data_IF_256374470245
#
_entry.id   IF_256374470245
#
_cell.length_a   1.000
_cell.length_b   1.000
_cell.length_c   1.000
_cell.angle_alpha   90.00
_cell.angle_beta   90.00
_cell.angle_gamma   90.00
#
_symmetry.space_group_name_H-M   'P 1'
#
loop_
_entity.id
_entity.type
_entity.pdbx_description
1 polymer ?
#
# COMPACT_ATOMS: atom_id res chain seq x y z
N UNK A 1 17.39 -0.55 24.84
CA UNK A 1 16.36 -1.19 26.13
C UNK A 1 16.17 0.00 27.34
N UNK A 2 14.58 0.82 27.10
CA UNK A 2 14.85 1.45 27.96
C UNK A 2 13.32 0.80 29.03
N UNK A 3 13.03 0.29 30.16
CA UNK A 3 12.72 -0.05 31.06
C UNK A 3 11.81 1.30 32.00
N UNK A 4 10.27 1.17 32.17
CA UNK A 4 9.87 2.35 32.59
C UNK A 4 8.80 1.96 33.34
N UNK A 5 7.95 2.12 34.68
CA UNK A 5 6.75 2.26 34.91
C UNK A 5 6.43 3.35 35.53
N UNK A 6 4.70 3.10 35.65
CA UNK A 6 3.75 4.38 35.66
C UNK A 6 2.65 3.53 36.68
N UNK A 7 2.47 4.22 37.41
CA UNK A 7 1.33 4.17 38.73
C UNK A 7 -0.18 4.66 38.10
N UNK A 8 -1.09 3.81 38.07
CA UNK A 8 -2.22 4.16 37.25
C UNK A 8 -3.11 5.31 38.09
N UNK A 9 -3.28 6.06 37.49
CA UNK A 9 -4.20 7.21 38.08
C UNK A 9 -6.07 7.37 38.48
N UNK A 10 -6.39 7.53 39.38
CA UNK A 10 -8.01 7.64 39.34
C UNK A 10 -9.01 7.73 37.72
N UNK A 11 -8.05 8.50 37.20
CA UNK A 11 -8.38 9.05 35.43
C UNK A 11 -8.29 8.30 34.65
N UNK A 12 -7.15 7.17 34.72
CA UNK A 12 -7.05 6.00 33.87
C UNK A 12 -7.66 4.98 34.37
N UNK A 13 -8.44 4.73 35.72
CA UNK A 13 -9.17 3.66 35.50
C UNK A 13 -9.98 2.58 34.83
N UNK A 14 -9.81 1.61 34.59
CA UNK A 14 -11.01 0.84 33.13
C UNK A 14 -10.19 1.13 32.36
N UNK A 15 -9.18 1.81 32.18
CA UNK A 15 -8.56 1.67 30.54
C UNK A 15 -8.18 0.63 29.95
N UNK A 16 -8.35 0.01 28.82
CA UNK A 16 -7.36 -1.52 28.44
C UNK A 16 -5.95 -1.03 28.32
N UNK A 17 -5.14 -1.76 28.86
CA UNK A 17 -3.60 -1.62 28.88
C UNK A 17 -2.92 -1.40 27.76
N UNK A 18 -3.78 -1.62 26.00
CA UNK A 18 -2.74 -1.37 25.39
C UNK A 18 -3.78 0.22 25.13
N UNK A 19 -4.30 0.59 25.63
CA UNK A 19 -5.23 1.54 25.07
C UNK A 19 -4.26 2.88 26.72
N UNK A 20 -4.32 2.79 27.25
CA UNK A 20 -3.54 3.50 28.27
C UNK A 20 -2.22 3.55 27.80
N UNK A 21 -1.01 2.58 28.00
CA UNK A 21 0.29 2.88 27.23
C UNK A 21 0.22 3.63 26.11
N UNK A 22 -0.73 3.32 25.16
CA UNK A 22 -0.92 4.46 23.79
C UNK A 22 -1.22 6.03 24.00
N UNK A 23 -1.92 6.31 25.42
CA UNK A 23 -1.99 7.64 25.32
C UNK A 23 -0.70 8.10 26.20
N UNK A 24 0.35 7.25 27.50
CA UNK A 24 1.30 8.18 27.70
C UNK A 24 2.36 8.12 27.18
N UNK A 25 2.61 6.77 25.63
CA UNK A 25 3.50 7.08 24.46
C UNK A 25 2.35 7.27 23.21
N UNK A 26 2.40 8.89 22.86
CA UNK A 26 1.44 9.25 22.10
C UNK A 26 2.29 8.83 20.46
N UNK A 27 3.47 8.62 20.57
CA UNK A 27 4.55 8.34 19.23
C UNK A 27 4.78 7.10 19.10
N UNK A 28 3.44 5.86 19.74
CA UNK A 28 3.86 4.52 19.19
C UNK A 28 2.30 4.29 18.96
N UNK A 29 1.88 3.53 18.34
CA UNK A 29 0.77 3.14 18.01
C UNK A 29 0.44 2.29 19.05
N UNK A 30 -0.76 1.83 19.11
CA UNK A 30 -1.82 1.31 19.89
C UNK A 30 -1.13 -0.62 20.02
N UNK A 31 -1.33 -0.57 17.95
CA UNK A 31 -0.59 -2.14 17.89
C UNK A 31 0.83 -2.43 18.18
N UNK A 32 1.65 -1.35 18.27
CA UNK A 32 3.20 -1.64 19.12
C UNK A 32 2.43 -2.04 20.71
N UNK A 33 2.01 -1.71 20.92
CA UNK A 33 1.67 -1.89 22.65
C UNK A 33 1.14 -3.09 22.64
N UNK A 34 0.48 -3.85 21.77
CA UNK A 34 -0.15 -5.27 21.85
C UNK A 34 1.23 -6.37 21.31
N UNK A 35 1.61 -5.63 20.79
CA UNK A 35 3.14 -6.68 20.14
C UNK A 35 4.33 -6.77 21.43
N UNK A 36 4.40 -5.67 21.99
CA UNK A 36 4.92 -5.82 23.39
C UNK A 36 4.33 -6.80 24.36
N UNK A 37 3.03 -6.46 24.95
CA UNK A 37 2.25 -7.18 25.44
C UNK A 37 2.31 -8.89 25.41
N UNK A 38 2.30 -9.31 24.04
CA UNK A 38 1.67 -10.39 23.63
C UNK A 38 3.69 -11.11 23.83
N UNK A 39 4.72 -10.44 23.67
CA UNK A 39 5.87 -10.49 24.14
C UNK A 39 6.35 -10.95 25.18
N UNK A 40 5.59 -10.27 26.45
CA UNK A 40 6.14 -10.25 27.47
C UNK A 40 6.72 -9.17 27.89
N UNK A 41 6.61 -7.85 27.30
CA UNK A 41 7.14 -7.36 27.77
C UNK A 41 7.06 -5.80 28.11
N UNK A 42 5.81 -6.28 28.65
CA UNK A 42 4.80 -5.27 29.77
C UNK A 42 3.92 -6.70 30.97
N UNK A 43 4.76 -5.72 31.88
CA UNK A 43 3.48 -6.10 33.08
C UNK A 43 2.92 -5.46 33.52
N UNK A 44 1.97 -5.87 34.60
CA UNK A 44 0.96 -5.04 35.32
C UNK A 44 1.18 -5.94 36.95
N UNK A 45 1.90 -5.09 38.35
CA UNK A 45 2.14 -5.47 39.53
C UNK A 45 3.09 -6.83 39.41
N UNK A 46 4.37 -6.92 38.32
CA UNK A 46 5.34 -7.52 37.92
C UNK A 46 4.29 -8.91 37.27
N UNK A 47 3.35 -8.90 36.81
CA UNK A 47 2.64 -9.98 36.08
C UNK A 47 2.51 -9.85 34.30
N UNK A 48 2.92 -10.35 33.59
CA UNK A 48 2.58 -10.07 32.60
C UNK A 48 0.89 -10.54 32.34
N UNK A 49 0.22 -9.27 31.47
CA UNK A 49 -1.17 -9.28 31.55
C UNK A 49 -1.72 -9.68 29.94
N UNK A 50 -3.01 -9.39 29.73
CA UNK A 50 -3.62 -9.29 28.13
C UNK A 50 -3.20 -8.10 27.86
N UNK A 51 -3.66 -7.84 26.41
CA UNK A 51 -3.90 -6.62 26.14
C UNK A 51 -5.17 -5.81 26.19
N UNK A 52 -6.20 -6.36 26.42
CA UNK A 52 -7.51 -6.21 27.01
C UNK A 52 -7.59 -5.77 28.45
N UNK A 53 -6.86 -6.71 29.00
CA UNK A 53 -6.81 -6.14 30.76
C UNK A 53 -7.36 -4.74 31.10
N UNK A 54 -7.88 -4.19 31.79
CA UNK A 54 -8.75 -2.75 32.29
C UNK A 54 -7.76 -3.10 33.93
N UNK A 55 -6.92 -1.59 33.53
CA UNK A 55 -6.43 -1.22 34.47
C UNK A 55 -6.95 -0.46 35.76
N UNK A 56 -6.28 -0.93 36.76
CA UNK A 56 -7.09 -0.65 38.23
C UNK A 56 -6.16 0.98 39.21
N UNK A 57 -7.07 1.52 39.88
CA UNK A 57 -5.81 2.45 40.38
C UNK A 57 -4.98 1.73 41.31
N UNK A 58 -3.61 2.48 41.37
CA UNK A 58 -2.58 2.33 41.90
C UNK A 58 -1.99 0.47 41.59
N UNK A 59 -2.30 0.28 40.45
CA UNK A 59 -1.61 -0.71 39.47
C UNK A 59 -0.14 -0.08 39.06
N UNK A 60 0.95 -0.84 39.38
CA UNK A 60 2.62 -0.15 38.49
C UNK A 60 2.11 -1.13 37.05
N UNK A 61 2.24 -0.96 36.03
CA UNK A 61 2.59 -0.82 34.93
C UNK A 61 3.70 -0.42 34.17
N UNK A 62 4.82 -1.60 33.94
CA UNK A 62 5.83 -1.90 34.02
C UNK A 62 5.84 -2.13 32.15
N UNK A 63 6.77 -1.08 31.37
CA UNK A 63 7.03 -1.61 30.15
C UNK A 63 8.48 -1.23 29.81
N UNK A 64 8.85 -2.73 28.91
CA UNK A 64 9.91 -2.51 28.69
C UNK A 64 9.86 -2.23 26.95
N UNK A 65 10.07 -0.91 26.46
CA UNK A 65 10.32 -0.51 25.34
C UNK A 65 12.34 -0.87 24.85
N UNK A 66 11.97 -1.82 23.69
CA UNK A 66 13.29 -2.19 22.67
C UNK A 66 13.81 -0.94 22.07
N UNK A 67 15.47 -0.74 22.47
CA UNK A 67 15.74 0.31 21.39
C UNK A 67 14.99 0.05 20.04
N UNK A 68 14.75 1.28 19.55
CA UNK A 68 14.66 1.38 17.79
C UNK A 68 15.68 0.56 16.97
N UNK A 69 15.29 -0.89 16.65
CA UNK A 69 15.72 -1.41 15.59
C UNK A 69 15.90 -0.31 14.69
N UNK A 70 16.92 0.63 14.58
CA UNK A 70 16.91 0.96 13.04
C UNK A 70 17.58 0.05 12.02
N UNK A 71 16.43 -0.47 11.24
CA UNK A 71 15.79 -1.13 10.38
C UNK A 71 16.45 0.16 9.25
N UNK A 72 17.41 0.60 9.15
CA UNK A 72 18.23 1.63 8.28
C UNK A 72 18.48 0.57 6.88
N UNK A 73 17.25 1.34 6.10
CA UNK A 73 17.35 0.62 4.93
C UNK A 73 18.23 0.96 3.89
N UNK A 74 18.88 0.39 3.72
CA UNK A 74 20.09 0.74 3.00
C UNK A 74 20.32 0.95 1.43
N UNK A 75 20.62 1.52 1.07
CA UNK A 75 20.58 2.42 -0.73
C UNK A 75 21.26 1.34 -1.40
N UNK A 76 20.56 1.54 -2.36
CA UNK A 76 20.90 0.06 -3.48
C UNK A 76 20.87 0.40 -5.10
N UNK A 77 22.08 0.33 -5.63
CA UNK A 77 22.35 0.71 -6.83
C UNK A 77 21.74 0.13 -7.94
N UNK A 78 20.36 0.42 -7.46
CA UNK A 78 19.22 -0.79 -8.50
C UNK A 78 18.40 0.77 -9.70
N UNK A 79 18.82 0.29 -11.35
CA UNK A 79 18.30 0.99 -12.33
C UNK A 79 17.27 1.58 -11.98
N UNK A 80 16.67 2.91 -12.23
CA UNK A 80 15.33 3.67 -12.09
C UNK A 80 15.04 3.61 -13.83
N UNK A 81 13.95 3.25 -13.75
CA UNK A 81 13.29 4.18 -14.97
C UNK A 81 12.30 5.36 -15.00
N UNK A 82 12.78 6.45 -14.99
CA UNK A 82 12.55 7.77 -14.62
C UNK A 82 11.67 8.39 -16.15
N UNK A 83 10.32 8.85 -15.36
CA UNK A 83 9.77 9.17 -16.45
C UNK A 83 9.68 10.98 -16.34
N UNK A 84 10.05 11.48 -15.12
CA UNK A 84 10.20 12.96 -14.95
C UNK A 84 10.93 12.75 -13.27
N UNK A 85 11.95 14.03 -13.33
CA UNK A 85 12.15 14.27 -12.36
C UNK A 85 12.74 15.91 -12.09
N UNK A 86 12.42 16.49 -10.94
CA UNK A 86 12.87 17.63 -10.37
C UNK A 86 13.57 17.99 -9.50
N UNK A 87 13.17 19.25 -8.70
CA UNK A 87 13.79 19.27 -7.60
C UNK A 87 12.97 18.95 -5.90
N UNK A 88 11.63 18.85 -5.91
CA UNK A 88 10.89 18.49 -5.81
C UNK A 88 9.94 16.71 -5.89
N UNK A 89 9.82 16.37 -7.07
CA UNK A 89 9.23 14.95 -7.34
C UNK A 89 9.74 14.67 -7.82
N UNK A 90 9.47 12.58 -8.13
CA UNK A 90 10.14 11.94 -9.24
C UNK A 90 9.22 10.89 -9.44
N UNK A 91 8.86 10.79 -10.68
CA UNK A 91 7.89 9.75 -11.15
C UNK A 91 8.68 8.87 -11.88
N UNK A 92 8.59 7.47 -11.39
CA UNK A 92 9.26 6.42 -11.62
C UNK A 92 7.91 5.35 -12.42
N UNK A 93 9.22 4.72 -13.43
CA UNK A 93 7.91 3.62 -13.87
C UNK A 93 8.57 2.25 -13.48
N UNK A 94 7.59 1.53 -12.11
CA UNK A 94 8.03 0.76 -11.43
C UNK A 94 7.97 -0.62 -12.26
N UNK A 95 9.04 -1.62 -12.29
CA UNK A 95 8.78 -2.24 -12.45
C UNK A 95 7.86 -3.98 -12.53
N UNK A 96 7.74 -5.08 -12.66
CA UNK A 96 7.45 -6.21 -12.29
C UNK A 96 8.28 -6.80 -11.25
N UNK A 97 7.51 -6.98 -10.49
CA UNK A 97 8.18 -8.26 -9.16
C UNK A 97 9.07 -6.96 -8.09
N UNK A 98 8.74 -5.78 -8.48
CA UNK A 98 9.54 -4.76 -7.74
C UNK A 98 8.58 -4.39 -6.23
N UNK A 99 8.66 -4.62 -5.19
CA UNK A 99 7.90 -4.06 -3.86
C UNK A 99 8.27 -2.84 -3.65
N UNK A 100 7.03 -2.08 -3.32
CA UNK A 100 7.48 -0.64 -3.32
C UNK A 100 8.98 -0.09 -2.04
N UNK A 101 8.20 -0.65 -0.72
CA UNK A 101 8.68 -0.69 0.49
C UNK A 101 9.11 -2.23 1.20
N UNK A 102 10.69 -1.99 1.99
CA UNK A 102 10.53 -3.12 2.73
C UNK A 102 9.48 -3.60 3.48
N UNK A 103 8.93 -5.02 3.12
CA UNK A 103 8.06 -6.07 3.94
C UNK A 103 8.57 -6.66 4.40
N UNK A 104 8.12 -7.81 5.06
CA UNK A 104 8.38 -9.32 5.73
C UNK A 104 8.36 -10.06 4.14
N UNK A 105 9.78 -10.59 4.02
CA UNK A 105 10.48 -11.69 3.21
C UNK A 105 10.65 -10.82 1.86
N UNK A 106 10.97 -9.33 1.99
CA UNK A 106 11.34 -8.70 0.72
C UNK A 106 12.05 -7.03 1.88
N UNK A 107 13.22 -7.29 2.25
CA UNK A 107 13.78 -6.30 3.32
C UNK A 107 14.93 -5.83 2.33
N UNK A 108 15.08 -6.18 1.31
CA UNK A 108 16.35 -5.59 -0.03
C UNK A 108 15.45 -5.29 -1.32
N UNK A 109 16.13 -4.44 -2.13
CA UNK A 109 15.88 -4.87 -3.48
C UNK A 109 14.44 -4.25 -3.98
N UNK A 110 14.07 -2.92 -3.05
CA UNK A 110 12.64 -2.52 -2.96
C UNK A 110 12.78 -1.57 -3.99
N UNK A 111 12.18 -0.31 -3.97
CA UNK A 111 11.87 0.71 -5.28
C UNK A 111 12.41 2.02 -3.75
N UNK A 112 12.38 1.83 -2.30
CA UNK A 112 12.73 2.39 -1.98
C UNK A 112 14.58 2.39 -1.71
N UNK A 113 15.00 1.19 -1.62
CA UNK A 113 16.25 0.83 -1.67
C UNK A 113 16.62 2.05 -2.65
N UNK A 114 16.43 1.72 -4.25
CA UNK A 114 16.57 2.27 -5.52
C UNK A 114 16.59 3.29 -5.21
N UNK A 115 15.52 4.42 -4.78
CA UNK A 115 15.17 5.62 -5.04
C UNK A 115 16.19 6.41 -3.51
N UNK A 116 16.42 5.66 -2.72
CA UNK A 116 17.28 6.11 -1.81
C UNK A 116 18.61 6.33 -2.22
N UNK A 117 19.23 5.58 -2.90
CA UNK A 117 20.57 5.26 -3.81
C UNK A 117 20.68 6.50 -4.65
N UNK A 118 19.48 6.88 -5.23
CA UNK A 118 19.30 7.80 -6.58
C UNK A 118 19.28 9.35 -5.86
N UNK A 119 18.37 9.46 -4.95
CA UNK A 119 18.11 10.74 -4.60
C UNK A 119 19.07 10.95 -3.40
N UNK A 120 19.88 10.28 -2.99
CA UNK A 120 20.87 10.09 -1.79
C UNK A 120 19.85 10.83 -0.43
N UNK A 121 20.45 12.36 -0.15
CA UNK A 121 20.19 12.71 1.01
C UNK A 121 18.84 13.75 0.89
N UNK A 122 18.51 13.73 -0.18
CA UNK A 122 16.95 15.00 -0.73
C UNK A 122 16.24 14.43 -0.68
N UNK A 123 15.37 12.93 0.01
CA UNK A 123 14.63 12.74 0.01
C UNK A 123 13.66 12.72 1.54
N UNK A 124 12.27 13.28 1.27
CA UNK A 124 11.83 13.41 3.03
C UNK A 124 11.52 12.46 3.58
N UNK A 125 11.68 13.01 4.44
CA UNK A 125 11.72 12.17 6.05
C UNK A 125 10.52 11.96 7.15
N UNK A 126 9.57 12.30 6.18
CA UNK A 126 7.90 12.44 7.14
C UNK A 126 7.76 11.17 7.47
N UNK A 127 7.73 10.41 6.35
CA UNK A 127 7.48 8.74 7.12
C UNK A 127 8.32 8.25 7.71
N UNK A 128 9.63 9.19 8.28
CA UNK A 128 10.68 8.46 9.21
C UNK A 128 11.76 7.60 8.46
N UNK A 129 12.51 6.71 8.60
CA UNK A 129 13.44 5.98 8.05
C UNK A 129 13.12 4.81 6.54
N UNK A 130 12.08 4.55 7.20
CA UNK A 130 10.79 3.04 6.34
C UNK A 130 10.61 3.41 5.47
N UNK A 131 10.52 5.09 5.12
CA UNK A 131 9.24 4.95 4.01
C UNK A 131 9.43 6.26 2.96
N UNK A 132 10.82 6.80 3.16
CA UNK A 132 11.57 8.50 2.98
C UNK A 132 10.86 8.52 1.05
N UNK A 133 10.00 9.46 1.09
CA UNK A 133 9.40 9.77 -0.18
C UNK A 133 8.13 9.47 -0.76
N UNK A 134 8.01 8.49 0.25
CA UNK A 134 6.66 7.65 -0.97
C UNK A 134 5.43 7.92 0.08
N UNK A 135 4.62 8.23 -0.61
CA UNK A 135 2.84 8.81 -0.41
C UNK A 135 2.04 8.05 -0.89
N UNK A 136 2.09 6.79 -1.85
CA UNK A 136 1.72 6.34 -2.18
C UNK A 136 2.51 4.69 -2.85
N UNK A 137 1.43 3.53 -3.08
CA UNK A 137 2.22 2.04 -3.25
C UNK A 137 1.15 1.55 -4.10
N UNK A 138 1.64 0.97 -5.64
CA UNK A 138 1.39 -0.41 -6.12
C UNK A 138 1.70 -1.71 -5.60
N UNK A 139 1.14 -2.29 -6.17
CA UNK A 139 1.50 -4.36 -5.44
C UNK A 139 2.75 -4.34 -6.44
N UNK A 140 3.37 -5.36 -6.15
CA UNK A 140 4.46 -6.12 -6.18
C UNK A 140 4.75 -6.38 -7.85
N UNK A 141 3.65 -7.26 -7.82
CA UNK A 141 3.64 -7.03 -9.46
C UNK A 141 2.41 -6.46 -10.32
N UNK A 142 2.12 -5.25 -10.17
CA UNK A 142 1.75 -4.21 -10.56
C UNK A 142 2.84 -3.09 -11.39
N UNK A 143 2.63 -3.04 -12.00
CA UNK A 143 3.79 -1.84 -13.01
C UNK A 143 3.49 -0.52 -13.10
N UNK A 144 4.47 0.43 -13.77
CA UNK A 144 3.54 2.21 -14.14
C UNK A 144 4.17 3.09 -13.03
N UNK A 145 3.21 4.12 -13.39
CA UNK A 145 3.79 5.29 -12.72
C UNK A 145 3.80 5.77 -11.05
N UNK A 146 4.74 5.59 -10.60
CA UNK A 146 4.22 6.03 -9.06
C UNK A 146 5.40 7.09 -8.92
N UNK A 147 4.38 8.32 -8.04
CA UNK A 147 5.25 9.24 -7.55
C UNK A 147 5.60 9.37 -6.79
N UNK A 148 7.12 9.91 -6.21
CA UNK A 148 7.95 9.54 -4.99
C UNK A 148 8.39 11.18 -4.32
N UNK A 149 8.24 11.88 -3.21
CA UNK A 149 8.71 13.24 -3.39
C UNK A 149 10.12 13.21 -2.68
N UNK A 150 10.52 14.44 -3.27
CA UNK A 150 12.40 14.37 -2.70
C UNK A 150 12.57 15.38 -1.70
N UNK A 151 11.52 16.33 -1.24
CA UNK A 151 11.56 17.11 -0.19
C UNK A 151 10.08 17.10 1.06
N UNK A 152 10.03 17.34 2.13
CA UNK A 152 8.71 17.50 3.25
C UNK A 152 7.75 18.34 2.70
N UNK A 153 8.16 19.53 2.00
CA UNK A 153 7.48 20.22 1.41
C UNK A 153 6.33 19.96 0.39
N UNK A 154 6.92 19.18 -0.73
CA UNK A 154 6.18 18.56 -1.88
C UNK A 154 5.62 16.88 -0.90
N UNK A 155 6.28 16.71 -0.07
CA UNK A 155 5.68 14.99 0.47
C UNK A 155 3.84 15.61 1.40
N UNK A 156 4.36 16.58 2.26
CA UNK A 156 2.53 17.06 2.85
C UNK A 156 1.96 17.70 1.75
N UNK A 157 2.17 18.19 0.81
CA UNK A 157 1.55 18.87 -0.17
C UNK A 157 0.54 17.41 -1.03
N UNK A 158 1.68 16.32 -2.02
CA UNK A 158 0.94 15.46 -2.74
C UNK A 158 0.54 14.63 -1.66
N UNK A 159 0.56 14.21 -0.36
CA UNK A 159 0.08 13.44 0.94
C UNK A 159 -1.88 14.17 0.94
N UNK A 160 -1.54 14.95 0.96
CA UNK A 160 -2.63 16.01 1.28
C UNK A 160 -3.76 16.07 0.04
N UNK A 161 -3.19 16.18 -1.70
CA UNK A 161 -3.85 15.94 -2.58
C UNK A 161 -4.05 14.06 -3.09
N UNK A 162 -3.63 13.43 -2.59
CA UNK A 162 -4.06 12.20 -1.99
C UNK A 162 -5.01 11.92 -0.87
N UNK A 163 -5.77 12.05 -0.15
CA UNK A 163 -6.32 12.35 0.95
C UNK A 163 -7.73 12.62 0.42
N UNK A 164 -7.33 13.99 -0.54
CA UNK A 164 -8.31 14.83 -1.07
C UNK A 164 -9.14 13.79 -2.58
N UNK A 165 -8.67 12.77 -2.86
CA UNK A 165 -8.50 12.41 -4.23
C UNK A 165 -8.47 13.08 -5.45
N UNK A 166 -7.77 14.23 -5.63
CA UNK A 166 -7.34 14.66 -6.70
C UNK A 166 -6.71 14.30 -7.56
N UNK A 167 -5.94 13.47 -6.91
CA UNK A 167 -4.23 12.66 -7.86
C UNK A 167 -4.88 12.18 -8.66
N UNK A 168 -5.16 12.11 -9.71
CA UNK A 168 -5.83 11.60 -11.21
C UNK A 168 -4.55 9.55 -11.35
N UNK A 169 -5.68 9.35 -11.07
CA UNK A 169 -4.71 7.84 -11.31
C UNK A 169 -5.25 7.06 -11.65
N UNK A 170 -5.00 6.40 -13.05
CA UNK A 170 -5.30 5.63 -14.14
C UNK A 170 -4.49 4.28 -14.55
N UNK A 171 -5.53 3.37 -14.18
CA UNK A 171 -4.49 1.76 -14.25
C UNK A 171 -4.92 1.19 -15.92
N UNK A 172 -4.44 0.44 -16.04
CA UNK A 172 -4.90 -0.35 -17.69
C UNK A 172 -4.88 -2.15 -16.77
N UNK A 173 -5.87 -2.83 -17.33
CA UNK A 173 -5.67 -4.06 -16.71
C UNK A 173 -6.13 -4.85 -18.00
N UNK A 174 -5.58 -6.48 -17.76
CA UNK A 174 -7.00 -7.29 -18.38
C UNK A 174 -7.54 -8.16 -17.21
N UNK A 175 -8.73 -8.21 -17.57
CA UNK A 175 -9.83 -9.22 -16.06
C UNK A 175 -10.16 -10.61 -17.08
N UNK A 176 -10.54 -11.56 -16.52
CA UNK A 176 -11.29 -12.59 -16.97
C UNK A 176 -12.38 -12.56 -17.40
N UNK A 177 -12.65 -13.46 -18.31
CA UNK A 177 -14.35 -13.24 -18.78
C UNK A 177 -14.69 -11.90 -19.62
N UNK A 178 -15.89 -11.85 -20.42
CA UNK A 178 -16.35 -10.66 -20.93
C UNK A 178 -17.55 -10.04 -19.64
N UNK A 179 -16.96 -8.61 -19.95
CA UNK A 179 -17.64 -7.53 -19.19
C UNK A 179 -18.47 -6.98 -19.95
N UNK A 180 -19.60 -7.07 -19.78
CA UNK A 180 -20.81 -6.52 -20.31
C UNK A 180 -21.19 -5.10 -20.75
N UNK A 181 -21.01 -4.65 -19.31
CA UNK A 181 -21.32 -3.03 -19.27
C UNK A 181 -19.86 -2.50 -19.93
N UNK A 182 -20.14 -1.43 -20.72
CA UNK A 182 -19.25 -0.63 -21.42
C UNK A 182 -18.13 0.05 -20.29
N UNK A 183 -18.88 0.53 -19.13
CA UNK A 183 -18.67 1.19 -17.80
C UNK A 183 -19.18 1.08 -16.96
N UNK A 184 -18.41 1.08 -15.77
CA UNK A 184 -19.34 1.14 -14.48
C UNK A 184 -18.29 1.22 -13.19
N UNK A 185 -19.14 1.47 -12.16
CA UNK A 185 -18.39 2.03 -10.86
C UNK A 185 -18.27 0.50 -9.77
N UNK A 186 -17.45 0.02 -9.55
CA UNK A 186 -17.65 -0.90 -8.20
C UNK A 186 -17.39 -0.32 -6.95
N UNK A 187 -18.27 -0.40 -5.51
CA UNK A 187 -17.92 0.26 -4.97
C UNK A 187 -18.32 -0.88 -3.63
N UNK A 188 -17.77 -0.68 -2.79
CA UNK A 188 -17.25 -1.55 -1.57
C UNK A 188 -16.10 -1.44 -0.64
N UNK A 189 -16.83 -1.39 0.64
CA UNK A 189 -15.81 -1.43 1.70
C UNK A 189 -14.36 -2.59 1.63
N UNK A 190 -13.05 -2.43 1.63
CA UNK A 190 -12.19 -3.57 1.38
C UNK A 190 -11.08 -3.41 2.71
N UNK A 191 -11.49 -4.04 3.73
CA UNK A 191 -10.72 -4.87 4.17
C UNK A 191 -9.87 -6.14 5.12
N UNK A 192 -9.38 -6.43 5.62
CA UNK A 192 -8.44 -8.01 5.48
C UNK A 192 -9.36 -8.93 5.45
N UNK A 193 -9.19 -10.15 4.63
CA UNK A 193 -9.79 -11.29 4.21
C UNK A 193 -10.35 -12.02 6.27
N UNK A 194 -11.41 -12.40 6.46
CA UNK A 194 -11.62 -12.91 8.14
C UNK A 194 -10.32 -14.10 8.03
N UNK A 195 -10.44 -14.89 7.06
CA UNK A 195 -9.35 -15.98 7.23
C UNK A 195 -7.98 -16.14 6.83
N UNK A 196 -7.86 -15.67 5.58
CA UNK A 196 -7.12 -15.71 4.69
C UNK A 196 -6.04 -14.21 4.90
N UNK A 197 -5.64 -14.16 5.70
CA UNK A 197 -4.27 -13.42 6.34
C UNK A 197 -3.86 -12.58 5.15
N UNK A 198 -3.41 -13.14 3.87
CA UNK A 198 -2.91 -12.91 2.74
C UNK A 198 -4.06 -12.11 1.93
N UNK A 199 -4.59 -11.74 1.77
CA UNK A 199 -5.67 -11.22 0.76
C UNK A 199 -6.61 -10.09 2.04
N UNK A 200 -7.37 -9.70 0.88
CA UNK A 200 -8.04 -8.27 1.12
C UNK A 200 -9.79 -8.99 0.66
N UNK A 201 -10.86 -8.28 1.15
CA UNK A 201 -12.33 -8.98 0.77
C UNK A 201 -12.63 -7.81 0.90
N UNK A 202 -14.13 -7.69 0.01
CA UNK A 202 -15.33 -6.58 0.87
C UNK A 202 -15.40 -7.33 1.67
N UNK A 203 -15.25 -5.98 2.73
CA UNK A 203 -15.81 -6.57 4.05
C UNK A 203 -16.16 -5.07 4.48
N UNK A 204 -17.81 -4.93 4.52
CA UNK A 204 -18.78 -3.76 5.10
C UNK A 204 -18.46 -3.44 6.24
N UNK A 205 -18.37 -4.54 7.41
CA UNK A 205 -17.71 -4.28 8.52
C UNK A 205 -16.89 -3.93 9.78
N UNK A 206 -15.52 -4.20 8.51
CA UNK A 206 -14.17 -3.86 9.34
C UNK A 206 -13.24 -2.71 8.07
N UNK A 207 -14.25 -2.83 6.70
CA UNK A 207 -13.29 -1.97 5.42
C UNK A 207 -13.63 -0.73 6.04
N UNK A 208 -12.48 -0.17 4.59
CA UNK A 208 -12.55 1.16 4.49
C UNK A 208 -13.31 1.31 3.23
N UNK A 209 -14.28 2.01 2.95
CA UNK A 209 -14.56 2.59 1.35
C UNK A 209 -13.53 2.83 0.62
N UNK A 210 -14.25 2.22 -0.51
CA UNK A 210 -13.82 2.19 -1.73
C UNK A 210 -14.07 2.54 -2.95
N UNK A 211 -13.59 2.90 -4.20
CA UNK A 211 -14.36 3.27 -5.10
C UNK A 211 -13.11 3.15 -6.59
N UNK A 212 -14.00 2.11 -7.37
CA UNK A 212 -13.32 1.98 -8.58
C UNK A 212 -14.24 2.03 -10.00
N UNK A 213 -14.38 3.31 -10.06
CA UNK A 213 -14.00 3.46 -12.19
C UNK A 213 -13.71 2.49 -13.16
N UNK A 214 -14.79 1.81 -14.09
CA UNK A 214 -14.17 1.15 -15.29
C UNK A 214 -14.63 1.54 -16.25
N UNK A 215 -14.19 1.23 -17.55
CA UNK A 215 -14.66 1.46 -19.44
C UNK A 215 -13.48 0.44 -19.62
N UNK A 216 -14.28 -0.38 -20.73
CA UNK A 216 -13.96 -1.33 -21.29
C UNK A 216 -13.37 -0.41 -22.35
N UNK A 217 -12.20 -1.24 -22.90
CA UNK A 217 -11.29 -0.23 -24.00
C UNK A 217 -11.78 -1.64 -25.24
N UNK A 218 -11.51 -3.07 -24.99
CA UNK A 218 -10.94 -4.13 -26.33
C UNK A 218 -11.95 -5.43 -25.20
N UNK A 219 -12.77 -6.09 -26.29
CA UNK A 219 -13.52 -7.47 -25.67
C UNK A 219 -12.58 -8.58 -26.46
N UNK A 220 -11.96 -9.62 -26.09
CA UNK A 220 -11.86 -10.66 -26.76
C UNK A 220 -12.06 -11.86 -26.46
N UNK A 221 -12.19 -13.19 -26.76
CA UNK A 221 -13.42 -14.26 -27.03
C UNK A 221 -13.18 -14.52 -25.05
N UNK A 222 -12.37 -14.15 -24.64
CA UNK A 222 -12.76 -14.92 -22.90
C UNK A 222 -11.93 -14.04 -22.06
N UNK A 223 -11.68 -12.86 -22.22
CA UNK A 223 -10.94 -11.52 -21.53
C UNK A 223 -11.48 -10.56 -21.81
N UNK A 224 -11.24 -9.13 -20.99
CA UNK A 224 -11.55 -7.70 -21.34
C UNK A 224 -10.49 -6.80 -20.97
N UNK A 225 -9.80 -6.31 -22.44
CA UNK A 225 -9.25 -4.85 -21.50
C UNK A 225 -9.69 -4.11 -21.01
N UNK A 226 -9.67 -3.52 -19.87
CA UNK A 226 -10.03 -2.46 -19.05
C UNK A 226 -9.11 -1.11 -18.71
N UNK A 227 -9.97 -0.09 -18.66
CA UNK A 227 -9.44 1.06 -18.35
C UNK A 227 -9.91 1.32 -16.51
N UNK A 228 -9.33 1.40 -15.28
CA UNK A 228 -9.93 1.83 -13.79
C UNK A 228 -9.32 3.49 -13.74
N UNK A 229 -10.48 3.76 -12.99
CA UNK A 229 -10.01 5.46 -12.34
C UNK A 229 -9.99 4.90 -10.82
N UNK A 230 -9.21 5.34 -10.43
CA UNK A 230 -9.30 5.10 -8.16
C UNK A 230 -9.79 6.58 -7.97
N UNK A 231 -10.83 6.94 -7.24
CA UNK A 231 -11.22 7.42 -6.09
C UNK A 231 -10.09 7.42 -5.22
N UNK A 232 -10.05 6.16 -4.31
CA UNK A 232 -9.68 5.53 -3.18
C UNK A 232 -8.33 4.62 -3.60
N UNK A 233 -7.11 4.52 -2.75
CA UNK A 233 -6.80 3.61 -2.77
C UNK A 233 -6.18 2.54 -1.72
N UNK A 234 -6.98 1.61 -1.53
CA UNK A 234 -6.68 0.33 -1.00
C UNK A 234 -5.90 -0.50 -1.14
N UNK A 235 -5.08 -1.50 -0.41
CA UNK A 235 -4.26 -2.47 -0.63
C UNK A 235 -5.26 -3.43 -1.54
N UNK A 236 -4.82 -3.77 -2.94
CA UNK A 236 -5.38 -4.77 -4.22
C UNK A 236 -6.87 -4.77 -4.43
N UNK A 237 -6.94 -2.84 -4.04
CA UNK A 237 -8.33 -2.21 -4.55
C UNK A 237 -9.45 -2.93 -5.91
N UNK A 238 -8.25 -2.65 -6.82
CA UNK A 238 -8.87 -2.95 -8.04
C UNK A 238 -8.84 -4.19 -8.46
N UNK A 239 -8.19 -4.93 -7.67
CA UNK A 239 -8.12 -6.66 -7.64
C UNK A 239 -9.28 -7.28 -6.90
N UNK A 240 -9.46 -7.01 -5.77
CA UNK A 240 -10.52 -7.20 -4.89
C UNK A 240 -11.87 -7.06 -5.57
N UNK A 241 -12.17 -5.77 -6.20
CA UNK A 241 -13.17 -5.50 -6.77
C UNK A 241 -13.72 -6.19 -8.04
N UNK A 242 -12.24 -6.70 -8.90
CA UNK A 242 -12.78 -6.95 -10.15
C UNK A 242 -13.28 -8.36 -9.65
N UNK A 243 -12.52 -8.84 -8.59
CA UNK A 243 -12.95 -9.86 -8.28
C UNK A 243 -14.56 -10.26 -7.85
N UNK A 244 -14.86 -9.52 -7.42
CA UNK A 244 -16.09 -9.43 -6.56
C UNK A 244 -17.16 -9.69 -7.37
N UNK A 245 -17.11 -9.12 -8.67
CA UNK A 245 -17.92 -9.29 -9.52
C UNK A 245 -17.94 -9.94 -10.78
N UNK A 246 -17.24 -11.39 -10.38
CA UNK A 246 -16.82 -12.16 -10.80
C UNK A 246 -15.75 -12.00 -12.47
N UNK A 247 -14.97 -10.90 -12.41
CA UNK A 247 -13.51 -11.07 -13.33
C UNK A 247 -12.22 -10.60 -12.94
N UNK A 248 -11.73 -11.39 -12.24
CA UNK A 248 -10.56 -11.13 -11.62
C UNK A 248 -9.60 -10.79 -12.82
N UNK A 249 -8.33 -10.39 -12.09
CA UNK A 249 -7.47 -9.86 -13.18
C UNK A 249 -6.83 -11.25 -13.67
N UNK A 250 -6.51 -11.46 -15.17
CA UNK A 250 -5.69 -11.98 -15.41
C UNK A 250 -4.33 -12.17 -14.88
N UNK A 251 -4.03 -13.47 -14.86
CA UNK A 251 -2.64 -13.47 -13.73
C UNK A 251 -2.43 -13.72 -12.22
N UNK A 252 -4.00 -13.07 -11.98
CA UNK A 252 -3.74 -12.47 -10.53
C UNK A 252 -3.95 -14.59 -9.53
N UNK A 253 -3.16 -15.08 -9.31
CA UNK A 253 -3.13 -16.39 -8.54
C UNK A 253 -4.04 -16.20 -7.50
N UNK A 254 -3.98 -15.12 -6.51
CA UNK A 254 -4.68 -14.68 -5.34
C UNK A 254 -6.28 -14.85 -5.36
N UNK A 255 -6.72 -13.95 -6.14
CA UNK A 255 -8.34 -13.66 -6.48
C UNK A 255 -8.59 -14.40 -7.27
N UNK A 256 -7.95 -15.17 -8.22
CA UNK A 256 -8.68 -16.01 -9.12
C UNK A 256 -8.84 -17.18 -8.52
N UNK A 257 -9.71 -18.56 -9.68
CA UNK A 257 -9.21 -20.01 -8.87
C UNK A 257 -8.28 -20.71 -8.87
N UNK A 258 -7.04 -20.01 -9.36
CA UNK A 258 -5.47 -20.10 -9.20
C UNK A 258 -4.79 -20.86 -10.36
N UNK A 259 -5.01 -21.42 -11.06
CA UNK A 259 -4.99 -21.74 -12.19
C UNK A 259 -4.86 -20.55 -14.04
N UNK A 260 -3.74 -19.71 -14.10
CA UNK A 260 -3.96 -19.02 -15.36
C UNK A 260 -3.70 -20.28 -16.37
N UNK A 261 -4.10 -19.89 -17.61
CA UNK A 261 -4.01 -20.76 -18.54
C UNK A 261 -2.37 -20.16 -19.48
N UNK A 262 -2.17 -19.29 -18.82
CA UNK A 262 -1.24 -18.45 -19.30
C UNK A 262 0.00 -18.56 -17.95
N UNK A 263 0.80 -19.93 -18.59
CA UNK A 263 1.81 -20.42 -17.83
C UNK A 263 3.09 -19.08 -17.27
N UNK A 264 3.46 -18.68 -18.29
CA UNK A 264 4.71 -17.54 -18.18
C UNK A 264 4.51 -16.11 -17.63
N UNK A 265 2.61 -15.96 -17.18
CA UNK A 265 2.36 -14.65 -16.71
C UNK A 265 2.60 -14.95 -14.95
N UNK A 266 3.38 -13.97 -14.31
CA UNK A 266 3.86 -13.87 -13.17
C UNK A 266 2.99 -13.16 -12.58
N UNK A 267 1.92 -13.50 -11.68
CA UNK A 267 0.63 -12.28 -11.52
C UNK A 267 0.03 -11.24 -12.14
N UNK A 268 -0.83 -10.49 -11.29
CA UNK A 268 -2.30 -10.16 -12.46
C UNK A 268 -1.18 -9.18 -13.48
N UNK A 269 -1.97 -8.85 -14.58
CA UNK A 269 -2.20 -8.12 -15.52
C UNK A 269 -2.58 -6.37 -15.15
N UNK A 270 -1.89 -5.69 -14.61
CA UNK A 270 -2.43 -4.72 -14.00
C UNK A 270 -0.95 -3.72 -14.07
N UNK A 271 -1.70 -2.36 -14.93
CA UNK A 271 -0.31 -1.60 -14.83
C UNK A 271 -1.25 -0.11 -14.66
N UNK A 272 -0.34 0.71 -13.64
CA UNK A 272 -0.66 2.22 -13.33
C UNK A 272 -0.01 2.87 -14.70
N UNK A 273 -1.45 2.96 -15.60
CA UNK A 273 -0.65 3.82 -16.54
C UNK A 273 -0.53 5.11 -16.47
N UNK A 274 -1.06 5.90 -16.06
CA UNK A 274 -1.07 7.43 -15.79
C UNK A 274 -1.14 7.65 -14.44
N UNK A 275 -0.59 9.21 -13.86
CA UNK A 275 -0.42 9.80 -12.81
C UNK A 275 -0.60 11.33 -12.99
N UNK A 276 -1.73 11.76 -12.62
CA UNK A 276 -1.55 13.34 -12.89
C UNK A 276 -1.77 13.78 -11.35
N UNK A 277 -1.37 15.49 -11.06
CA UNK A 277 -1.44 15.54 -10.11
C UNK A 277 -0.55 17.46 -9.72
N UNK A 278 -1.59 18.10 -8.70
CA UNK A 278 -0.94 19.38 -8.88
C UNK A 278 0.54 19.11 -8.51
N UNK A 279 1.73 20.19 -9.37
CA UNK A 279 2.92 20.36 -8.56
C UNK A 279 2.80 20.75 -7.33
N UNK A 280 3.50 20.05 -6.86
CA UNK A 280 3.85 21.15 -5.22
C UNK A 280 4.13 22.59 -5.09
N UNK A 281 5.47 23.16 -5.85
CA UNK A 281 5.84 23.99 -5.79
C UNK A 281 5.31 25.48 -6.93
N UNK A 282 4.74 24.49 -7.66
CA UNK A 282 4.65 25.33 -9.02
C UNK A 282 3.23 25.51 -8.93
N UNK A 283 2.27 24.72 -8.40
CA UNK A 283 0.77 24.92 -8.63
C UNK A 283 -0.05 24.26 -10.00
N UNK A 284 0.68 23.93 -10.77
CA UNK A 284 0.49 23.40 -12.36
C UNK A 284 -0.02 21.84 -12.23
N UNK A 285 -0.86 21.86 -12.97
CA UNK A 285 -1.24 20.40 -13.38
C UNK A 285 -0.43 19.88 -14.38
N UNK A 286 0.41 18.68 -13.88
CA UNK A 286 1.18 17.76 -14.65
C UNK A 286 0.54 16.03 -14.56
N UNK A 287 1.19 15.82 -15.71
CA UNK A 287 0.23 14.11 -15.53
C UNK A 287 1.31 13.27 -16.60
N UNK A 288 1.93 11.79 -16.17
CA UNK A 288 2.88 11.40 -17.03
C UNK A 288 2.19 9.83 -17.53
N UNK A 289 2.72 9.59 -18.32
CA UNK A 289 1.78 7.75 -18.52
C UNK A 289 3.60 7.00 -18.63
N UNK A 290 3.11 6.03 -18.07
CA UNK A 290 4.01 4.91 -17.82
C UNK A 290 3.90 4.00 -19.47
N UNK A 291 4.95 3.82 -20.43
CA UNK A 291 4.25 2.85 -20.99
C UNK A 291 3.97 1.68 -20.78
N UNK A 292 2.94 1.09 -21.68
CA UNK A 292 3.18 -0.72 -21.51
C UNK A 292 4.26 -1.28 -21.39
N UNK A 293 4.49 -2.45 -20.60
CA UNK A 293 5.66 -3.26 -20.19
C UNK A 293 5.54 -4.32 -21.34
N UNK A 294 6.56 -5.01 -22.04
CA UNK A 294 6.36 -5.82 -23.41
C UNK A 294 5.44 -6.79 -23.00
N UNK A 295 5.59 -7.51 -21.34
CA UNK A 295 4.84 -8.60 -21.69
C UNK A 295 3.13 -8.18 -21.61
N UNK A 296 2.71 -7.18 -21.25
CA UNK A 296 1.67 -6.98 -21.62
C UNK A 296 1.08 -6.63 -22.59
N UNK A 297 1.93 -5.91 -23.48
CA UNK A 297 1.92 -5.98 -25.36
C UNK A 297 1.78 -7.38 -25.74
N UNK A 298 2.73 -8.25 -25.30
CA UNK A 298 2.74 -9.11 -26.11
C UNK A 298 1.18 -10.24 -25.63
N UNK A 299 1.05 -10.20 -24.44
CA UNK A 299 -0.58 -10.41 -23.91
C UNK A 299 -1.62 -9.48 -25.00
N UNK A 300 -1.64 -8.67 -24.66
CA UNK A 300 -2.71 -8.11 -25.99
C UNK A 300 -2.31 -8.72 -27.16
N UNK A 301 -1.69 -8.73 -27.73
CA UNK A 301 -1.37 -9.29 -29.22
C UNK A 301 -1.93 -10.57 -29.11
N UNK A 302 -1.18 -11.39 -28.52
CA UNK A 302 -1.97 -12.77 -27.94
C UNK A 302 -3.47 -12.95 -27.81
N UNK A 303 -4.05 -12.17 -27.35
CA UNK A 303 -5.68 -12.20 -26.84
C UNK A 303 -6.60 -12.19 -27.86
N UNK A 304 -5.75 -10.52 -29.14
CA UNK A 304 -6.05 -10.56 -30.44
C UNK A 304 -6.00 -11.66 -31.46
N UNK A 305 -5.17 -12.03 -31.34
CA UNK A 305 -4.75 -13.72 -32.31
C UNK A 305 -5.72 -14.95 -32.26
N UNK A 306 -6.44 -14.73 -31.38
CA UNK A 306 -7.73 -16.05 -30.21
C UNK A 306 -8.39 -15.28 -30.63
N UNK A 307 -9.32 -14.18 -31.49
CA UNK A 307 -10.67 -13.35 -31.47
C UNK A 307 -11.02 -13.93 -32.87
#
# INVERSE_FOLDING_TARGET
MKMESFEVEAEQEGERLDKFLSIIYPEFSRAFFQKLIKSKQVSVNETPQKASYCVKIDDIVTVEIPDAVETTIEPENIPLDILYEDDDVLIVNKPKGMVVHPSAGHYSRTLVNAIMYHCKDTLSGINGEIRPGIVHRIDMDTTGSLIVCKNDEAHVNIAQQIKEHSVNRIYVGIVCGNVKEDSGTVEGAIGRHPIERKKMAINEKNGKPAITHYKVLERFKNYTYMQFKLETGRTHQIRVHMASIGHPLLGDILYSSGRSPFKHLQGQCLHAKTIGFIHPKTGEYMEYSAPLPEYFEKMLCLLKSNT
#
